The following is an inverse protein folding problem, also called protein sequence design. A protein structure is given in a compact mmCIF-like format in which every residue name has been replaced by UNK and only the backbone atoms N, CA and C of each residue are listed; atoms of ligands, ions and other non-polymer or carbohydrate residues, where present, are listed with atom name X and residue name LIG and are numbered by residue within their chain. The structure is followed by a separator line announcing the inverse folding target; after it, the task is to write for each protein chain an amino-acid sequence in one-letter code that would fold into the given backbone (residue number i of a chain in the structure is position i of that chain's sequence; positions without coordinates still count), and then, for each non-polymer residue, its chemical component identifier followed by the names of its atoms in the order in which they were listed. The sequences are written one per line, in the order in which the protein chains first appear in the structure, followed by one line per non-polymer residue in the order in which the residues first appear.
data_IF_941523969069
#
_entry.id   IF_941523969069
#
_cell.length_a   1.000
_cell.length_b   1.000
_cell.length_c   1.000
_cell.angle_alpha   90.00
_cell.angle_beta   90.00
_cell.angle_gamma   90.00
#
_symmetry.space_group_name_H-M   'P 1'
#
loop_
_entity.id
_entity.type
_entity.pdbx_description
1 polymer ?
#
# COMPACT_ATOMS: atom_id res chain seq x y z
N UNK A 1 9.67 23.39 10.72
CA UNK A 1 10.81 22.16 10.70
C UNK A 1 10.03 21.40 11.77
N UNK A 2 9.63 20.18 11.10
CA UNK A 2 8.93 19.13 11.97
C UNK A 2 9.91 17.62 12.50
N UNK A 3 10.22 17.94 13.77
CA UNK A 3 10.62 16.67 14.14
C UNK A 3 9.85 15.22 14.17
N UNK A 4 9.94 14.75 12.63
CA UNK A 4 9.73 13.33 13.09
C UNK A 4 10.30 12.49 13.65
N UNK A 5 9.64 12.24 14.78
CA UNK A 5 9.89 10.91 15.52
C UNK A 5 9.71 9.80 14.95
N UNK A 6 10.34 9.27 14.77
CA UNK A 6 10.27 7.81 13.95
C UNK A 6 9.97 6.66 15.38
N UNK A 7 8.89 6.79 15.66
CA UNK A 7 8.30 5.61 16.75
C UNK A 7 8.57 4.23 16.03
N UNK A 8 9.87 3.58 16.32
CA UNK A 8 9.56 1.87 16.38
C UNK A 8 8.96 1.85 17.47
N UNK A 9 7.49 1.12 16.99
CA UNK A 9 7.20 0.82 17.99
C UNK A 9 6.97 -0.93 17.14
N UNK A 10 7.34 -1.89 18.19
CA UNK A 10 7.62 -3.34 18.36
C UNK A 10 7.15 -3.28 19.63
N UNK A 11 5.78 -3.61 19.77
CA UNK A 11 4.99 -4.06 21.15
C UNK A 11 3.62 -4.66 20.08
N UNK A 12 3.65 -6.09 21.03
CA UNK A 12 2.35 -6.68 20.54
C UNK A 12 1.55 -6.25 20.94
N UNK A 13 0.06 -6.43 20.26
CA UNK A 13 -1.07 -5.55 20.34
C UNK A 13 -2.05 -5.27 21.23
N UNK A 14 -1.59 -6.40 23.17
CA UNK A 14 -2.33 -6.43 24.33
C UNK A 14 -1.82 -5.39 24.99
N UNK A 15 -1.43 -4.26 24.64
CA UNK A 15 -0.72 -3.59 25.69
C UNK A 15 -1.79 -1.98 25.65
N UNK A 16 -2.52 -2.04 26.36
CA UNK A 16 -3.37 -1.05 26.65
C UNK A 16 -2.74 -0.32 27.34
N UNK A 17 -2.42 0.70 27.20
CA UNK A 17 -2.02 1.81 28.43
C UNK A 17 -2.89 2.75 28.67
N UNK A 18 -3.28 2.38 29.71
CA UNK A 18 -4.35 3.38 30.86
C UNK A 18 -3.79 4.75 30.43
N UNK A 19 -2.45 4.66 31.13
CA UNK A 19 -1.73 6.06 31.75
C UNK A 19 -2.04 6.87 30.47
N UNK A 20 -2.34 8.06 31.60
CA UNK A 20 -2.34 9.39 30.35
C UNK A 20 -0.69 9.49 29.86
N UNK A 21 -0.66 10.11 28.97
CA UNK A 21 0.55 10.58 28.47
C UNK A 21 0.79 11.97 28.21
N UNK A 22 2.29 12.28 28.98
CA UNK A 22 1.96 14.25 28.55
C UNK A 22 2.11 14.49 27.40
N UNK A 23 1.45 15.34 26.87
CA UNK A 23 1.54 16.30 25.68
C UNK A 23 3.11 17.03 25.29
N UNK A 24 3.11 17.36 24.67
CA UNK A 24 4.03 18.63 24.29
C UNK A 24 3.27 20.01 24.78
N UNK A 25 1.99 20.54 24.95
CA UNK A 25 1.51 21.66 25.08
C UNK A 25 1.89 21.47 27.14
N UNK A 26 1.49 20.48 27.32
CA UNK A 26 1.85 20.23 28.88
C UNK A 26 3.79 20.67 29.11
N UNK A 27 4.36 20.16 28.48
CA UNK A 27 5.90 20.87 28.45
C UNK A 27 6.16 22.60 27.78
N UNK A 28 5.54 23.10 27.29
CA UNK A 28 5.08 24.51 26.91
C UNK A 28 4.32 24.99 28.16
N UNK A 29 3.16 24.67 28.70
CA UNK A 29 2.60 25.24 30.09
C UNK A 29 3.32 25.46 30.82
N UNK A 30 4.29 24.35 31.23
CA UNK A 30 5.25 24.18 32.73
C UNK A 30 6.38 25.24 32.03
N UNK A 31 6.91 25.46 30.85
CA UNK A 31 7.83 26.22 30.70
C UNK A 31 7.21 27.40 30.31
N UNK A 32 6.03 28.00 30.35
CA UNK A 32 5.41 29.60 30.30
C UNK A 32 5.53 29.91 31.76
N UNK A 33 4.84 28.64 32.54
CA UNK A 33 4.97 29.29 33.98
C UNK A 33 5.66 29.69 34.74
N UNK A 34 7.14 28.73 34.39
CA UNK A 34 8.73 28.96 34.98
C UNK A 34 9.09 30.25 34.23
N UNK A 35 9.01 30.60 33.74
CA UNK A 35 9.38 31.79 32.76
C UNK A 35 8.85 33.26 33.34
N UNK A 36 6.99 32.72 33.31
CA UNK A 36 6.31 34.11 33.96
C UNK A 36 6.77 34.12 35.50
N UNK A 37 6.66 33.04 36.27
CA UNK A 37 7.39 32.69 37.98
C UNK A 37 9.11 33.95 38.10
N UNK A 38 9.79 33.25 37.44
CA UNK A 38 10.93 34.00 36.68
C UNK A 38 11.19 35.44 37.19
N UNK A 39 9.94 35.86 35.90
CA UNK A 39 9.95 37.42 35.61
C UNK A 39 9.36 38.04 36.92
N UNK A 40 7.94 37.57 37.23
CA UNK A 40 7.80 38.26 38.68
C UNK A 40 8.34 37.80 39.84
N UNK A 41 9.12 37.44 39.90
CA UNK A 41 10.50 37.20 41.22
C UNK A 41 11.26 38.22 41.23
N UNK A 42 11.79 38.65 39.93
CA UNK A 42 12.77 39.70 39.78
C UNK A 42 11.98 41.08 39.54
N UNK A 43 10.46 40.90 39.75
CA UNK A 43 9.51 42.53 40.30
C UNK A 43 9.56 42.78 41.57
N UNK A 44 9.59 41.56 42.19
CA UNK A 44 9.39 41.35 43.95
C UNK A 44 10.39 41.89 44.34
N UNK A 45 10.41 43.04 45.61
CA UNK A 45 11.78 43.55 46.34
C UNK A 45 12.13 42.40 47.32
N UNK A 46 11.00 41.08 47.83
CA UNK A 46 11.70 40.75 48.70
C UNK A 46 11.57 38.94 48.42
N UNK A 47 12.70 38.13 49.00
CA UNK A 47 12.88 37.01 48.30
C UNK A 47 11.77 35.89 48.85
N UNK A 48 10.72 36.28 50.22
CA UNK A 48 9.70 35.27 50.89
C UNK A 48 8.71 35.22 49.89
N UNK A 49 8.17 36.82 49.69
CA UNK A 49 7.41 36.63 48.43
C UNK A 49 7.44 36.13 47.31
N UNK A 50 8.68 36.30 46.62
CA UNK A 50 8.91 35.21 45.34
C UNK A 50 8.80 34.03 45.27
N UNK A 51 9.25 33.20 46.72
CA UNK A 51 8.99 31.98 46.85
C UNK A 51 7.64 31.67 46.98
N UNK A 52 6.57 32.50 47.31
CA UNK A 52 4.96 32.15 47.80
C UNK A 52 4.99 32.34 46.00
N UNK A 53 4.98 33.51 45.07
CA UNK A 53 4.57 33.44 44.01
C UNK A 53 5.08 32.20 43.05
N UNK A 54 6.15 32.11 43.35
CA UNK A 54 6.59 30.36 42.88
C UNK A 54 5.81 29.44 43.05
N UNK A 55 5.44 29.24 44.58
CA UNK A 55 5.00 28.15 45.14
C UNK A 55 3.58 28.25 44.51
N UNK A 56 2.90 29.05 44.69
CA UNK A 56 1.47 29.56 44.34
C UNK A 56 1.35 28.88 42.72
N UNK A 57 1.78 29.57 42.01
CA UNK A 57 1.83 29.16 40.27
C UNK A 57 2.25 27.78 39.96
N UNK A 58 3.20 27.17 40.70
CA UNK A 58 3.91 25.91 40.15
C UNK A 58 2.17 24.60 41.03
N UNK A 59 2.04 25.30 42.34
CA UNK A 59 0.78 24.33 42.72
C UNK A 59 -0.34 24.73 42.15
N UNK A 60 -0.72 25.42 41.42
CA UNK A 60 -2.01 26.02 40.40
C UNK A 60 -1.84 25.38 39.52
N UNK A 61 -0.60 24.88 38.80
CA UNK A 61 -0.39 24.63 37.39
C UNK A 61 -0.16 22.78 37.43
N UNK A 62 0.25 22.55 38.89
CA UNK A 62 -0.02 21.03 39.24
C UNK A 62 -1.22 20.59 39.39
N UNK A 63 -2.44 21.53 40.13
CA UNK A 63 -3.82 21.12 40.61
C UNK A 63 -4.85 21.12 39.30
N UNK A 64 -4.26 21.95 37.93
CA UNK A 64 -5.20 21.88 36.36
C UNK A 64 -4.10 20.59 36.13
N UNK A 65 -3.46 20.38 35.65
CA UNK A 65 -2.82 19.44 35.24
C UNK A 65 -3.10 17.75 36.42
N UNK A 66 -3.41 17.65 37.01
CA UNK A 66 -4.01 16.50 38.01
C UNK A 66 -5.48 16.69 37.50
N UNK A 67 -6.27 17.95 37.80
CA UNK A 67 -7.70 17.21 37.23
C UNK A 67 -7.84 17.14 35.75
N UNK A 68 -6.81 17.56 34.80
CA UNK A 68 -7.17 17.40 33.49
C UNK A 68 -6.66 16.06 33.11
N UNK A 69 -5.42 15.44 33.91
CA UNK A 69 -5.35 14.25 34.28
C UNK A 69 -6.62 12.49 34.49
N UNK A 70 -7.28 13.61 35.63
CA UNK A 70 -8.43 12.36 35.65
C UNK A 70 -9.34 12.69 34.96
N UNK A 71 -9.55 13.76 33.87
CA UNK A 71 -10.62 13.68 33.26
C UNK A 71 -10.41 13.09 32.20
N UNK A 72 -9.47 12.88 31.42
CA UNK A 72 -9.24 12.16 30.53
C UNK A 72 -8.75 10.46 30.65
N UNK A 73 -8.98 10.19 32.06
CA UNK A 73 -8.43 8.94 32.42
C UNK A 73 -9.99 8.26 32.32
N UNK A 74 -10.82 9.22 32.95
CA UNK A 74 -12.51 8.96 33.15
C UNK A 74 -12.88 8.56 32.02
N UNK A 75 -12.20 9.36 31.19
CA UNK A 75 -13.52 9.46 29.61
C UNK A 75 -12.31 8.10 28.57
N UNK A 76 -10.92 7.53 29.39
CA UNK A 76 -10.25 7.06 28.47
C UNK A 76 -10.88 5.75 28.62
N UNK A 77 -11.55 4.94 29.93
CA UNK A 77 -12.56 3.91 29.78
C UNK A 77 -13.36 4.08 28.33
N UNK A 78 -13.84 5.04 27.81
CA UNK A 78 -14.82 4.71 26.71
C UNK A 78 -14.07 4.77 25.34
N UNK A 79 -12.77 4.72 25.37
CA UNK A 79 -12.28 4.12 24.19
C UNK A 79 -12.25 2.66 23.97
N UNK A 80 -12.33 2.31 24.94
CA UNK A 80 -12.66 0.56 25.07
C UNK A 80 -14.02 0.27 24.89
N UNK A 81 -15.02 0.83 24.46
CA UNK A 81 -16.41 0.70 23.53
C UNK A 81 -16.07 1.27 22.01
N UNK A 82 -15.28 1.82 21.29
CA UNK A 82 -15.00 2.21 20.33
C UNK A 82 -14.60 0.37 18.92
N UNK A 83 -15.11 0.45 18.14
CA UNK A 83 -15.18 -0.80 17.61
C UNK A 83 -14.25 0.02 15.95
N UNK A 84 -13.40 -0.40 15.68
CA UNK A 84 -12.89 -0.13 14.68
C UNK A 84 -12.71 -1.51 13.70
N UNK A 85 -13.08 -1.67 12.19
CA UNK A 85 -13.28 -2.55 11.71
C UNK A 85 -12.55 -1.87 10.86
N UNK A 86 -11.36 -2.65 9.87
CA UNK A 86 -10.61 -2.53 8.52
C UNK A 86 -11.49 -3.00 7.25
N UNK A 87 -11.48 -2.37 5.90
CA UNK A 87 -11.58 -3.14 4.38
C UNK A 87 -10.54 -2.75 3.78
N UNK A 88 -9.27 -3.20 3.65
CA UNK A 88 -8.40 -3.86 2.85
C UNK A 88 -8.87 -4.60 0.99
N UNK A 89 -8.27 -4.75 0.13
CA UNK A 89 -8.12 -5.08 -0.45
C UNK A 89 -7.42 -6.38 -0.64
N UNK A 90 -8.34 -7.94 -0.75
CA UNK A 90 -7.61 -9.15 -0.28
C UNK A 90 -5.96 -9.32 -1.08
N UNK A 91 -5.69 -8.52 -1.91
CA UNK A 91 -4.59 -8.01 -2.88
C UNK A 91 -4.48 -6.49 -3.08
N UNK A 92 -3.30 -6.44 -2.53
CA UNK A 92 -2.25 -4.82 -3.21
C UNK A 92 -1.24 -4.90 -3.81
N UNK A 93 -1.32 -4.49 -5.17
CA UNK A 93 -0.15 -3.98 -6.23
C UNK A 93 0.88 -3.86 -5.98
N UNK A 94 2.10 -4.04 -5.79
CA UNK A 94 2.54 -3.13 -5.68
C UNK A 94 3.23 -2.17 -6.65
N UNK A 95 3.72 -0.72 -5.88
CA UNK A 95 3.69 0.41 -6.72
C UNK A 95 2.33 1.25 -6.77
N UNK A 96 1.64 0.78 -6.89
CA UNK A 96 -0.14 1.05 -6.99
C UNK A 96 -1.03 1.87 -5.46
N UNK A 97 -1.49 3.05 -6.00
CA UNK A 97 -2.36 3.68 -4.84
C UNK A 97 -3.60 2.57 -4.94
N UNK A 98 -3.87 1.89 -3.40
CA UNK A 98 -5.02 1.07 -2.98
C UNK A 98 -5.70 2.00 -1.79
N UNK A 99 -7.19 2.29 -1.88
CA UNK A 99 -7.48 2.84 -1.01
C UNK A 99 -8.14 1.50 0.27
N UNK A 100 -7.63 2.20 1.29
CA UNK A 100 -8.05 1.00 2.63
C UNK A 100 -8.93 1.95 3.48
N UNK A 101 -9.87 1.73 3.55
CA UNK A 101 -11.11 2.08 4.21
C UNK A 101 -11.16 1.77 5.50
N UNK A 102 -11.07 2.77 6.74
CA UNK A 102 -11.30 2.59 8.26
C UNK A 102 -12.88 2.64 8.61
N UNK A 103 -13.70 1.80 9.47
CA UNK A 103 -14.82 2.11 9.79
C UNK A 103 -14.52 1.79 11.66
N UNK A 104 -15.10 3.23 12.44
CA UNK A 104 -14.91 3.29 13.56
C UNK A 104 -16.52 3.61 14.17
N UNK A 105 -16.73 2.65 14.92
CA UNK A 105 -18.05 2.22 15.63
C UNK A 105 -18.12 2.93 17.01
N UNK A 106 -18.92 3.84 17.45
CA UNK A 106 -18.84 4.47 18.65
C UNK A 106 -20.19 3.83 19.23
N UNK A 107 -19.64 2.69 20.72
CA UNK A 107 -20.94 2.27 21.21
C UNK A 107 -20.83 3.16 22.41
N UNK A 108 -20.16 4.16 22.91
CA UNK A 108 -20.87 5.42 23.88
C UNK A 108 -22.34 5.91 23.74
N UNK A 109 -22.96 6.16 24.92
CA UNK A 109 -23.53 7.02 24.91
C UNK A 109 -23.45 8.81 24.99
N UNK A 110 -21.70 9.27 24.74
CA UNK A 110 -21.73 10.81 24.53
C UNK A 110 -21.12 10.29 22.84
N UNK A 111 -20.93 12.06 22.32
CA UNK A 111 -20.13 12.15 20.82
C UNK A 111 -18.40 11.67 21.04
N UNK A 112 -17.51 11.25 20.88
CA UNK A 112 -16.26 10.69 20.72
C UNK A 112 -15.19 11.47 20.23
N UNK A 113 -14.51 12.30 20.63
CA UNK A 113 -13.26 12.88 19.22
C UNK A 113 -11.84 12.06 19.57
N UNK A 114 -11.72 11.15 18.69
CA UNK A 114 -10.26 10.87 18.55
C UNK A 114 -9.34 11.23 17.56
N UNK A 115 -8.51 10.88 18.00
CA UNK A 115 -6.89 10.92 16.54
C UNK A 115 -6.89 9.30 16.70
N UNK A 116 -7.16 8.75 15.01
CA UNK A 116 -6.53 7.51 14.55
C UNK A 116 -5.55 7.35 13.66
N UNK A 117 -4.55 6.21 13.89
CA UNK A 117 -3.32 6.18 13.52
C UNK A 117 -3.42 4.29 12.85
N UNK A 118 -3.67 4.35 11.15
CA UNK A 118 -3.24 3.23 11.27
C UNK A 118 -2.18 2.29 11.41
N UNK A 119 -1.89 1.23 12.37
CA UNK A 119 -0.56 0.68 11.95
C UNK A 119 -0.19 -0.35 10.84
N UNK A 120 0.13 0.44 9.29
CA UNK A 120 0.59 0.12 8.55
C UNK A 120 1.70 -0.92 8.64
N UNK A 121 1.97 -2.05 7.79
CA UNK A 121 3.35 -2.22 7.70
C UNK A 121 4.36 -0.92 7.14
N UNK A 122 5.49 -1.55 7.75
CA UNK A 122 6.87 -0.38 6.99
C UNK A 122 6.90 -0.88 5.57
N UNK A 123 6.77 -2.00 4.99
CA UNK A 123 6.59 -2.01 3.56
C UNK A 123 5.52 -0.78 3.07
N UNK A 124 4.76 -0.32 3.80
CA UNK A 124 3.86 0.34 3.12
C UNK A 124 3.63 1.83 3.19
N UNK A 125 4.24 2.76 2.40
CA UNK A 125 3.22 4.16 2.57
C UNK A 125 2.46 4.90 2.44
N UNK A 126 1.94 5.12 3.36
CA UNK A 126 0.16 5.85 3.57
C UNK A 126 0.77 7.36 4.04
N UNK A 127 -0.57 8.60 3.05
CA UNK A 127 -0.93 9.59 3.41
C UNK A 127 -1.91 9.95 4.55
N UNK A 128 -1.75 11.38 4.34
CA UNK A 128 -3.03 11.62 5.49
C UNK A 128 -3.22 11.04 7.45
N UNK A 129 -2.38 10.42 7.28
CA UNK A 129 -2.38 10.35 8.72
C UNK A 129 -1.46 11.40 10.08
N UNK A 130 -2.29 11.31 11.00
CA UNK A 130 -3.07 10.87 11.82
C UNK A 130 -4.57 11.45 11.49
N UNK A 131 -5.64 11.38 11.47
CA UNK A 131 -7.14 11.41 11.38
C UNK A 131 -7.79 11.79 12.26
N UNK A 132 -8.52 12.94 12.71
CA UNK A 132 -9.64 13.59 13.67
C UNK A 132 -10.52 13.06 13.19
N UNK A 133 -11.27 12.73 14.13
CA UNK A 133 -12.47 12.31 13.71
C UNK A 133 -13.42 12.57 15.04
N UNK A 134 -14.77 13.22 14.73
CA UNK A 134 -15.83 13.35 16.01
C UNK A 134 -16.61 12.01 15.78
N UNK A 135 -17.38 11.25 16.34
CA UNK A 135 -17.96 10.08 16.35
C UNK A 135 -19.01 10.58 17.16
N UNK A 136 -20.66 10.40 17.00
CA UNK A 136 -21.54 10.83 17.41
C UNK A 136 -22.05 9.55 18.55
N UNK A 137 -22.35 9.67 19.17
CA UNK A 137 -23.45 8.55 20.03
C UNK A 137 -23.90 7.45 19.23
N UNK A 138 -23.58 6.03 19.87
CA UNK A 138 -24.23 5.01 18.81
C UNK A 138 -23.99 5.06 17.20
N UNK A 139 -23.01 5.90 16.93
CA UNK A 139 -23.31 6.28 15.53
C UNK A 139 -21.87 5.66 14.95
N UNK A 140 -21.26 5.89 13.70
CA UNK A 140 -19.87 5.40 13.00
C UNK A 140 -19.50 6.65 12.41
N UNK A 141 -18.05 6.19 12.16
CA UNK A 141 -17.32 7.11 10.97
C UNK A 141 -16.27 6.11 10.22
N UNK A 142 -16.63 6.92 8.70
CA UNK A 142 -15.95 6.23 8.33
C UNK A 142 -14.66 7.04 7.29
N UNK A 143 -13.87 6.18 7.33
CA UNK A 143 -11.97 7.48 6.98
C UNK A 143 -11.90 6.21 5.82
N UNK A 144 -11.21 7.41 4.52
CA UNK A 144 -10.27 6.55 3.64
C UNK A 144 -8.88 7.13 3.51
N UNK A 145 -7.76 6.17 2.91
CA UNK A 145 -6.76 6.82 2.85
C UNK A 145 -6.04 5.96 1.72
N UNK A 146 -5.23 6.54 1.39
CA UNK A 146 -4.94 6.17 0.02
C UNK A 146 -3.38 5.35 0.51
N UNK A 147 -3.13 3.90 0.21
CA UNK A 147 -1.63 3.40 0.84
C UNK A 147 -1.29 2.66 -0.16
N UNK A 148 0.13 2.51 -0.55
CA UNK A 148 0.81 1.53 -1.37
C UNK A 148 1.34 1.13 -0.95
N UNK A 149 1.68 -0.16 -1.55
CA UNK A 149 2.76 -1.11 -0.98
C UNK A 149 3.93 -1.09 -1.89
N UNK A 150 5.29 -0.90 -1.37
CA UNK A 150 6.85 -0.31 -1.78
C UNK A 150 7.14 -2.01 -2.28
N UNK A 151 6.95 -3.10 -1.47
CA UNK A 151 7.42 -4.51 -1.70
C UNK A 151 6.91 -5.60 -1.40
N UNK A 152 6.88 -6.60 -2.30
CA UNK A 152 5.76 -7.38 -2.54
C UNK A 152 5.80 -8.34 -1.39
N UNK A 153 5.09 -9.41 -0.84
CA UNK A 153 4.90 -10.31 0.64
C UNK A 153 3.71 -10.54 1.21
N UNK A 154 3.88 -10.48 2.22
CA UNK A 154 3.03 -10.76 3.36
C UNK A 154 2.84 -9.56 4.41
N UNK A 155 2.14 -8.57 4.20
CA UNK A 155 2.02 -7.16 4.76
C UNK A 155 1.08 -7.43 6.06
N UNK A 156 1.79 -7.59 7.32
CA UNK A 156 1.00 -7.47 8.50
C UNK A 156 0.11 -6.12 8.65
N UNK A 157 -0.63 -5.83 8.75
CA UNK A 157 -1.31 -4.91 9.57
C UNK A 157 -1.31 -4.98 10.93
N UNK A 158 -0.56 -4.53 12.19
CA UNK A 158 -0.91 -4.30 13.64
C UNK A 158 -2.07 -4.17 14.30
N UNK A 159 -3.00 -3.68 13.91
CA UNK A 159 -3.79 -2.49 14.79
C UNK A 159 -4.01 -1.20 14.52
N UNK A 160 -5.47 -0.57 14.74
CA UNK A 160 -5.22 0.71 14.92
C UNK A 160 -5.33 1.71 15.84
N UNK A 161 -4.14 2.38 15.89
CA UNK A 161 -3.91 3.01 17.37
C UNK A 161 -5.15 4.32 17.29
N UNK A 162 -5.78 4.70 18.66
CA UNK A 162 -6.78 5.30 18.65
C UNK A 162 -6.17 6.56 20.45
N UNK A 163 -5.85 7.36 19.41
CA UNK A 163 -5.87 8.45 20.88
C UNK A 163 -6.69 9.25 21.03
N UNK A 164 -6.97 9.81 22.60
CA UNK A 164 -7.47 11.04 23.11
C UNK A 164 -6.76 12.49 23.77
N UNK A 165 -7.43 13.40 23.46
CA UNK A 165 -6.66 14.31 24.09
C UNK A 165 -7.71 14.57 25.10
N UNK A 166 -7.20 15.34 26.43
CA UNK A 166 -7.94 16.00 27.88
C UNK A 166 -8.58 16.78 27.11
N UNK A 167 -9.55 17.79 27.65
CA UNK A 167 -10.38 18.63 27.05
C UNK A 167 -8.93 19.98 27.15
N UNK A 168 -7.66 20.12 28.26
CA UNK A 168 -6.79 21.21 27.53
C UNK A 168 -6.16 20.93 26.98
N UNK A 169 -5.92 19.78 26.53
CA UNK A 169 -4.78 18.79 25.65
C UNK A 169 -3.60 18.86 26.42
N UNK A 170 -3.66 18.83 27.38
CA UNK A 170 -2.35 18.65 28.28
C UNK A 170 -1.86 17.36 28.62
N UNK A 171 -2.75 16.22 28.50
CA UNK A 171 -2.89 14.76 28.43
C UNK A 171 -3.14 14.05 27.13
N UNK A 172 -2.57 12.99 26.64
CA UNK A 172 -2.90 12.26 25.70
C UNK A 172 -3.18 10.78 26.64
N UNK A 173 -4.17 9.87 25.90
CA UNK A 173 -4.68 9.10 26.36
C UNK A 173 -4.65 7.92 25.18
N UNK A 174 -3.58 6.99 24.71
CA UNK A 174 -3.71 6.51 23.68
C UNK A 174 -4.25 4.87 23.83
N UNK A 175 -4.49 3.65 22.75
CA UNK A 175 -4.86 2.51 23.08
C UNK A 175 -4.62 1.90 21.65
N UNK A 176 -4.01 0.79 21.94
CA UNK A 176 -4.48 -0.04 20.21
C UNK A 176 -5.29 -0.76 20.41
N UNK A 177 -6.16 -0.94 19.36
CA UNK A 177 -7.07 -1.53 19.11
C UNK A 177 -6.85 -2.82 17.94
N UNK A 178 -6.83 -3.85 18.72
CA UNK A 178 -6.62 -5.17 17.91
C UNK A 178 -7.33 -5.35 16.38
N UNK A 179 -6.94 -4.78 15.21
CA UNK A 179 -7.48 -4.79 13.83
C UNK A 179 -6.48 -5.56 12.77
N UNK A 180 -5.91 -6.58 13.59
CA UNK A 180 -4.94 -7.54 13.30
C UNK A 180 -5.32 -8.18 11.52
N UNK A 181 -4.44 -7.72 10.98
CA UNK A 181 -5.09 -8.68 9.41
C UNK A 181 -4.21 -8.40 8.25
N UNK A 182 -3.60 -9.64 7.94
CA UNK A 182 -2.75 -9.75 6.67
C UNK A 182 -3.07 -9.80 5.42
N UNK A 183 -2.41 -9.00 4.53
CA UNK A 183 -2.69 -9.32 3.35
C UNK A 183 -1.58 -9.16 2.37
N UNK A 184 -1.37 -10.25 1.21
CA UNK A 184 -0.52 -10.13 0.53
C UNK A 184 -0.61 -9.14 -0.98
N UNK A 185 1.02 -8.52 -1.05
CA UNK A 185 1.07 -7.77 -2.02
C UNK A 185 1.99 -8.41 -3.08
N UNK A 186 1.11 -8.66 -3.97
CA UNK A 186 1.73 -9.04 -5.27
C UNK A 186 2.08 -7.96 -6.58
N UNK A 187 2.84 -8.20 -7.99
CA UNK A 187 3.58 -7.27 -8.84
C UNK A 187 2.12 -6.89 -9.62
N UNK A 188 2.23 -5.83 -10.12
CA UNK A 188 1.28 -4.92 -10.83
C UNK A 188 0.72 -5.70 -11.96
N UNK A 189 -0.50 -6.06 -11.45
CA UNK A 189 -0.87 -7.22 -13.40
C UNK A 189 -1.60 -6.17 -14.25
N UNK A 190 -1.72 -4.54 -13.50
CA UNK A 190 -2.73 -3.60 -14.74
C UNK A 190 -2.30 -3.07 -15.87
N UNK A 191 -0.75 -3.63 -15.86
CA UNK A 191 -0.14 -3.72 -17.15
C UNK A 191 -0.41 -4.83 -17.98
N UNK A 192 -0.88 -6.14 -17.48
CA UNK A 192 -1.48 -7.31 -17.96
C UNK A 192 -3.05 -6.70 -18.65
N UNK A 193 -3.21 -6.32 -17.82
CA UNK A 193 -5.25 -6.13 -18.24
C UNK A 193 -5.12 -4.68 -19.18
N UNK A 194 -4.05 -3.98 -19.05
CA UNK A 194 -4.26 -2.57 -20.25
C UNK A 194 -3.82 -3.33 -21.91
N UNK A 195 -2.59 -3.89 -21.72
CA UNK A 195 -2.22 -4.68 -22.93
C UNK A 195 -3.49 -5.64 -23.42
N UNK A 196 -3.98 -6.40 -22.23
CA UNK A 196 -5.01 -7.82 -22.79
C UNK A 196 -6.07 -6.93 -23.28
N UNK A 197 -6.77 -5.42 -23.07
CA UNK A 197 -7.90 -4.64 -23.47
C UNK A 197 -7.01 -4.09 -24.76
N UNK A 198 -5.87 -4.00 -25.35
CA UNK A 198 -5.33 -3.46 -26.38
C UNK A 198 -5.34 -4.43 -27.42
N UNK A 199 -4.65 -5.65 -27.09
CA UNK A 199 -4.83 -6.78 -28.10
C UNK A 199 -6.40 -7.19 -28.28
N UNK A 200 -7.19 -7.14 -27.83
CA UNK A 200 -9.38 -7.17 -27.62
C UNK A 200 -9.36 -6.39 -29.07
N UNK A 201 -8.81 -4.99 -28.50
CA UNK A 201 -9.06 -3.83 -29.66
C UNK A 201 -8.52 -3.80 -30.72
N UNK A 202 -7.09 -4.36 -31.17
CA UNK A 202 -6.44 -4.65 -32.24
C UNK A 202 -7.08 -5.94 -32.82
N UNK A 203 -7.55 -6.76 -32.34
CA UNK A 203 -8.12 -8.17 -32.99
C UNK A 203 -9.23 -7.57 -33.30
N UNK A 204 -10.68 -6.89 -33.20
CA UNK A 204 -11.60 -5.98 -33.61
C UNK A 204 -11.60 -5.37 -34.51
N UNK A 205 -10.24 -4.14 -34.98
CA UNK A 205 -10.07 -3.55 -35.67
C UNK A 205 -9.70 -4.65 -36.92
N UNK A 206 -8.82 -5.56 -36.81
CA UNK A 206 -8.68 -6.96 -37.90
C UNK A 206 -9.37 -7.39 -38.49
N UNK A 207 -10.35 -7.45 -37.95
CA UNK A 207 -12.00 -8.64 -38.46
C UNK A 207 -12.11 -8.14 -39.42
N UNK A 208 -11.80 -6.66 -40.29
CA UNK A 208 -12.25 -6.50 -41.68
C UNK A 208 -10.78 -6.57 -42.38
N UNK A 209 -10.03 -6.63 -42.02
CA UNK A 209 -8.38 -7.35 -42.73
C UNK A 209 -9.00 -8.86 -42.81
N UNK A 210 -9.07 -9.49 -43.82
CA UNK A 210 -9.19 -11.09 -43.83
C UNK A 210 -7.91 -11.76 -43.85
N UNK A 211 -8.05 -12.77 -42.89
CA UNK A 211 -6.25 -13.40 -42.07
C UNK A 211 -5.55 -13.50 -43.60
N UNK A 212 -4.77 -12.53 -44.05
CA UNK A 212 -3.96 -13.37 -44.79
C UNK A 212 -2.76 -14.23 -43.69
N UNK A 213 -3.16 -15.30 -44.11
CA UNK A 213 -2.40 -16.84 -43.97
C UNK A 213 -0.79 -15.76 -44.14
N UNK A 214 -0.35 -15.67 -42.90
CA UNK A 214 1.32 -15.51 -43.09
C UNK A 214 1.68 -16.80 -43.99
N UNK A 215 2.47 -16.65 -44.64
CA UNK A 215 3.37 -17.42 -45.74
C UNK A 215 4.46 -17.88 -44.56
N UNK A 216 4.77 -19.09 -43.54
CA UNK A 216 5.50 -18.86 -42.53
C UNK A 216 6.89 -19.68 -43.30
N UNK A 217 7.95 -19.21 -42.75
CA UNK A 217 9.37 -20.28 -42.92
C UNK A 217 9.07 -21.29 -41.48
N UNK A 218 7.84 -21.66 -40.98
CA UNK A 218 8.03 -22.54 -40.27
C UNK A 218 8.48 -24.49 -40.92
N UNK A 219 8.94 -25.46 -39.94
CA UNK A 219 8.98 -26.11 -40.30
C UNK A 219 8.13 -27.38 -40.90
N UNK A 220 7.00 -26.99 -40.19
CA UNK A 220 5.98 -27.80 -39.90
C UNK A 220 5.06 -27.77 -41.79
N UNK A 221 5.35 -29.17 -42.31
CA UNK A 221 5.02 -29.39 -43.86
C UNK A 221 3.09 -29.60 -43.96
N UNK A 222 2.94 -28.45 -44.68
CA UNK A 222 1.58 -28.28 -45.05
C UNK A 222 0.95 -29.14 -46.27
N UNK A 223 1.64 -28.76 -47.21
CA UNK A 223 1.00 -28.80 -48.76
C UNK A 223 2.12 -29.16 -49.91
N UNK A 224 2.19 -29.83 -50.96
CA UNK A 224 3.05 -29.59 -52.02
C UNK A 224 1.67 -28.48 -53.02
N UNK A 225 2.21 -27.91 -53.78
CA UNK A 225 1.77 -26.54 -54.66
C UNK A 225 2.66 -26.35 -55.89
N UNK A 226 2.31 -26.13 -56.73
CA UNK A 226 2.64 -25.33 -57.62
C UNK A 226 3.95 -24.53 -57.48
N UNK A 227 5.09 -24.28 -58.03
CA UNK A 227 5.84 -23.07 -57.90
C UNK A 227 5.24 -21.96 -58.94
N UNK A 228 5.42 -20.56 -57.86
CA UNK A 228 5.17 -19.42 -58.67
C UNK A 228 6.37 -18.69 -58.21
N UNK A 229 6.39 -17.94 -58.97
CA UNK A 229 7.62 -16.91 -59.07
C UNK A 229 7.57 -15.78 -57.64
N UNK A 230 8.64 -15.86 -57.31
CA UNK A 230 9.09 -15.07 -56.06
C UNK A 230 8.95 -16.67 -54.69
N UNK A 231 8.81 -17.50 -55.18
CA UNK A 231 9.36 -18.43 -54.40
C UNK A 231 10.53 -18.89 -53.96
N UNK A 232 11.21 -19.27 -52.95
CA UNK A 232 12.59 -19.67 -53.24
C UNK A 232 12.64 -20.87 -53.19
N UNK A 233 13.75 -20.81 -54.23
CA UNK A 233 14.55 -22.08 -54.76
C UNK A 233 14.62 -23.42 -54.10
N UNK A 234 14.79 -23.24 -52.37
CA UNK A 234 15.14 -23.75 -51.77
C UNK A 234 13.60 -24.48 -51.33
N UNK A 235 12.88 -24.59 -51.53
CA UNK A 235 11.40 -24.96 -51.03
C UNK A 235 11.14 -25.60 -52.38
N UNK A 236 11.44 -26.31 -53.23
CA UNK A 236 11.44 -27.38 -54.25
C UNK A 236 11.44 -28.38 -53.82
N UNK A 237 10.07 -29.09 -54.65
CA UNK A 237 10.40 -30.47 -53.92
C UNK A 237 11.28 -31.28 -55.14
N UNK A 238 12.45 -31.54 -55.56
CA UNK A 238 12.48 -32.21 -56.68
C UNK A 238 11.67 -33.77 -57.04
N UNK A 239 12.07 -34.80 -56.04
CA UNK A 239 10.88 -35.66 -56.34
C UNK A 239 9.53 -35.52 -56.74
N UNK A 240 8.68 -34.36 -56.25
CA UNK A 240 7.12 -34.20 -56.61
C UNK A 240 7.43 -33.67 -58.11
N UNK A 241 8.18 -32.39 -58.04
CA UNK A 241 8.58 -31.83 -59.48
C UNK A 241 8.77 -33.32 -60.87
N UNK A 242 9.79 -34.16 -60.43
CA UNK A 242 10.42 -34.91 -61.59
C UNK A 242 9.37 -36.18 -62.12
N UNK A 243 8.09 -36.24 -60.80
CA UNK A 243 7.09 -37.04 -61.13
C UNK A 243 6.07 -36.32 -61.85
N UNK A 244 5.49 -34.92 -61.45
CA UNK A 244 4.36 -34.12 -62.39
C UNK A 244 5.01 -33.41 -63.36
N UNK A 245 6.71 -33.57 -63.91
CA UNK A 245 6.97 -32.78 -64.57
C UNK A 245 6.42 -31.18 -64.64
N UNK A 246 6.74 -30.62 -63.57
CA UNK A 246 6.35 -29.20 -63.30
C UNK A 246 7.19 -28.85 -61.88
N UNK A 247 7.26 -27.95 -61.89
CA UNK A 247 8.09 -27.11 -60.31
C UNK A 247 7.04 -26.98 -59.32
N UNK A 248 7.16 -28.26 -58.51
CA UNK A 248 6.53 -28.30 -57.09
C UNK A 248 7.40 -27.57 -56.01
N UNK A 249 6.61 -26.73 -55.28
CA UNK A 249 6.84 -26.09 -54.13
C UNK A 249 6.43 -26.88 -52.52
N UNK A 250 7.32 -27.19 -51.83
CA UNK A 250 6.62 -27.30 -50.45
C UNK A 250 6.04 -26.06 -49.77
N UNK A 251 4.95 -25.75 -49.23
CA UNK A 251 4.63 -25.07 -48.52
C UNK A 251 4.56 -25.50 -46.99
N UNK A 252 4.97 -24.37 -46.15
CA UNK A 252 5.38 -24.74 -44.75
C UNK A 252 3.96 -24.24 -44.14
N UNK A 253 3.39 -24.28 -42.90
CA UNK A 253 2.74 -23.45 -42.19
C UNK A 253 3.78 -23.32 -40.69
N UNK A 254 3.23 -22.02 -40.19
CA UNK A 254 4.25 -21.53 -39.09
C UNK A 254 3.51 -22.57 -37.79
N UNK A 255 4.63 -23.26 -37.22
CA UNK A 255 4.13 -23.72 -36.10
C UNK A 255 3.66 -22.86 -34.86
N UNK A 256 2.21 -23.69 -34.56
CA UNK A 256 1.16 -23.25 -33.54
C UNK A 256 1.90 -24.26 -32.35
N UNK A 257 1.38 -23.44 -31.31
CA UNK A 257 2.16 -24.46 -29.96
C UNK A 257 3.67 -24.71 -29.26
N UNK A 258 3.76 -23.37 -29.26
CA UNK A 258 5.46 -23.04 -29.27
C UNK A 258 5.34 -23.43 -27.66
N UNK A 259 6.41 -23.69 -27.04
CA UNK A 259 6.43 -23.60 -25.40
C UNK A 259 7.45 -22.47 -25.40
N UNK A 260 6.81 -21.34 -24.62
CA UNK A 260 7.73 -20.16 -24.17
C UNK A 260 8.60 -20.62 -22.62
N UNK A 261 10.05 -20.98 -22.50
CA UNK A 261 10.48 -21.12 -21.26
C UNK A 261 10.95 -19.53 -20.73
N UNK A 262 10.55 -19.43 -19.71
CA UNK A 262 11.04 -17.92 -19.33
C UNK A 262 12.05 -18.46 -18.13
N UNK A 263 13.14 -18.08 -18.31
CA UNK A 263 14.48 -18.07 -16.97
C UNK A 263 14.71 -16.84 -16.30
N UNK A 264 14.07 -16.92 -14.96
CA UNK A 264 14.08 -15.50 -14.08
C UNK A 264 15.28 -15.47 -12.76
N UNK A 265 16.50 -14.66 -13.16
CA UNK A 265 17.27 -14.33 -12.19
C UNK A 265 17.33 -13.88 -10.73
N UNK A 266 17.35 -14.93 -9.96
CA UNK A 266 16.70 -14.73 -8.17
C UNK A 266 17.96 -13.91 -7.74
N UNK A 267 19.15 -13.42 -8.56
CA UNK A 267 20.99 -13.38 -7.55
C UNK A 267 20.02 -11.79 -7.03
N UNK A 268 21.22 -11.62 -6.09
CA UNK A 268 20.98 -10.02 -4.84
C UNK A 268 20.69 -8.84 -5.99
N UNK A 269 21.40 -8.91 -7.16
CA UNK A 269 21.49 -7.80 -8.20
C UNK A 269 20.37 -6.93 -8.32
N UNK A 270 19.27 -8.16 -8.18
CA UNK A 270 17.75 -8.23 -8.96
C UNK A 270 17.20 -7.31 -7.78
N UNK A 271 17.74 -7.21 -6.32
CA UNK A 271 16.90 -6.24 -5.21
C UNK A 271 17.82 -4.81 -5.47
N UNK A 272 17.93 -4.71 -6.33
CA UNK A 272 18.47 -3.48 -6.66
C UNK A 272 17.53 -2.67 -7.29
N UNK A 273 17.11 -1.51 -6.56
CA UNK A 273 16.00 -0.57 -6.64
C UNK A 273 16.04 0.66 -7.70
N UNK A 274 14.84 0.60 -8.73
CA UNK A 274 14.79 1.64 -9.90
C UNK A 274 13.53 2.57 -9.06
N UNK A 275 13.78 3.78 -8.61
CA UNK A 275 12.62 4.28 -7.92
C UNK A 275 11.90 3.66 -7.17
N UNK A 276 10.82 3.43 -7.04
CA UNK A 276 10.06 2.62 -5.75
C UNK A 276 10.23 0.45 -6.49
N UNK A 277 10.55 0.28 -7.23
CA UNK A 277 9.72 -1.20 -7.61
C UNK A 277 12.16 -1.54 -7.75
N UNK A 278 12.07 -2.95 -7.38
CA UNK A 278 13.56 -3.71 -7.65
C UNK A 278 13.37 -4.21 -9.00
N UNK A 279 14.20 -4.16 -9.65
CA UNK A 279 14.49 -5.04 -11.46
C UNK A 279 13.47 -6.02 -11.17
N UNK A 280 14.10 -7.14 -9.68
CA UNK A 280 13.32 -8.15 -9.59
C UNK A 280 11.70 -7.93 -10.11
N UNK A 281 10.91 -7.00 -9.48
CA UNK A 281 9.84 -6.97 -9.85
C UNK A 281 9.22 -6.44 -11.08
N UNK A 282 10.05 -5.40 -11.76
CA UNK A 282 10.12 -5.28 -13.37
C UNK A 282 10.31 -6.06 -14.02
N UNK A 283 11.21 -7.27 -13.71
CA UNK A 283 11.17 -8.69 -14.60
C UNK A 283 10.16 -9.19 -14.18
N UNK A 284 9.26 -9.40 -13.07
CA UNK A 284 7.89 -10.46 -12.70
C UNK A 284 6.83 -10.07 -13.82
N UNK A 285 6.83 -8.29 -13.67
CA UNK A 285 5.98 -7.83 -14.55
C UNK A 285 6.20 -7.70 -16.08
N UNK A 286 6.88 -8.14 -16.77
CA UNK A 286 7.45 -8.05 -17.60
C UNK A 286 7.43 -9.88 -18.52
N UNK A 287 7.43 -10.72 -17.71
CA UNK A 287 7.04 -11.97 -17.54
C UNK A 287 5.68 -12.28 -17.59
N UNK A 288 5.24 -11.83 -16.69
CA UNK A 288 3.34 -11.97 -16.63
C UNK A 288 2.73 -11.44 -17.78
N UNK A 289 3.26 -9.94 -18.59
CA UNK A 289 2.54 -9.56 -19.88
C UNK A 289 3.02 -10.76 -20.64
N UNK A 290 4.44 -11.00 -21.08
CA UNK A 290 4.64 -12.47 -21.66
C UNK A 290 3.98 -13.59 -22.02
N UNK A 291 3.95 -14.02 -20.58
CA UNK A 291 3.07 -15.42 -20.22
C UNK A 291 1.41 -15.22 -20.99
N UNK A 292 1.05 -14.04 -20.42
CA UNK A 292 -0.38 -13.82 -20.54
C UNK A 292 -0.21 -13.83 -22.36
N UNK A 293 0.39 -12.81 -22.84
CA UNK A 293 0.44 -13.07 -24.62
C UNK A 293 0.58 -14.24 -25.28
N UNK A 294 1.70 -15.41 -24.92
CA UNK A 294 1.79 -16.39 -25.24
C UNK A 294 0.47 -17.24 -24.94
N UNK A 295 0.06 -17.53 -23.70
CA UNK A 295 -1.49 -18.13 -23.61
C UNK A 295 -2.38 -17.48 -24.56
N UNK A 296 -2.45 -16.60 -25.18
CA UNK A 296 -3.27 -16.04 -26.02
C UNK A 296 -3.03 -16.24 -26.91
N UNK A 297 -2.07 -16.45 -27.45
CA UNK A 297 -1.69 -16.87 -29.28
C UNK A 297 -2.26 -18.65 -28.83
N UNK A 298 -1.45 -19.28 -27.88
CA UNK A 298 -2.02 -20.48 -28.23
C UNK A 298 -0.56 -21.10 -27.78
N UNK A 299 0.07 -20.64 -27.12
CA UNK A 299 1.60 -21.10 -26.57
C UNK A 299 1.27 -21.49 -25.73
N UNK A 300 2.12 -22.47 -24.85
CA UNK A 300 2.65 -23.21 -23.74
C UNK A 300 3.45 -21.82 -22.98
N UNK A 301 3.47 -21.61 -21.58
CA UNK A 301 4.61 -20.76 -21.21
C UNK A 301 4.59 -21.42 -19.98
N UNK A 302 5.95 -21.36 -19.20
CA UNK A 302 6.49 -22.30 -18.30
C UNK A 302 7.59 -21.44 -17.72
#
# INVERSE_FOLDING_TARGET
MFITTTMRMQSPPDQVSWLPVPTTRLLVAVGAVLMLSIVASVAVMTVAAAWQVWGVSVGLLLVIAIADALAVSQRARALGTLKVTRRVPHTLPVGVVSEVALRVANHSGYATTVWLFDLHPVQCTAAQMPFKVTIPPGGFAQLRYPLTANERGNLQFAGTAVARHSPLGLWQSRIVLATAESVRAFPNYAAVTRYALLAVDHRLSQIGVLKRRRRGSGMDFHQLRDYRDGDSPRSIDWKATSRRVRLISREYQDERDQQVLFLLDCSRRMNAKDDTLSHFDHTLNAILLMTFVAIRQGDSAG
#
